data_IF_211767373423
#
_entry.id   IF_211767373423
#
_cell.length_a   1.000
_cell.length_b   1.000
_cell.length_c   1.000
_cell.angle_alpha   90.00
_cell.angle_beta   90.00
_cell.angle_gamma   90.00
#
_symmetry.space_group_name_H-M   'P 1'
#
loop_
_entity.id
_entity.type
_entity.pdbx_description
1 polymer ?
#
# COMPACT_ATOMS: atom_id res chain seq x y z
N UNK A 1 18.14 -3.34 23.50
CA UNK A 1 17.17 -1.94 23.58
C UNK A 1 17.81 -0.48 22.94
N UNK A 2 17.10 -0.39 21.75
CA UNK A 2 17.78 1.17 21.48
C UNK A 2 16.50 1.83 20.63
N UNK A 3 15.90 2.03 21.17
CA UNK A 3 14.82 3.20 21.18
C UNK A 3 15.86 3.98 20.35
N UNK A 4 15.95 3.83 18.97
CA UNK A 4 15.84 5.44 17.80
C UNK A 4 14.37 6.00 17.74
N UNK A 5 14.14 7.04 18.24
CA UNK A 5 13.58 8.06 17.97
C UNK A 5 13.78 8.58 16.93
N UNK A 6 13.39 8.15 15.74
CA UNK A 6 13.30 8.65 14.41
C UNK A 6 12.07 9.18 14.40
N UNK A 7 11.95 10.79 13.91
CA UNK A 7 11.52 11.52 13.17
C UNK A 7 11.45 11.03 11.48
N UNK A 8 9.94 10.08 12.11
CA UNK A 8 9.60 9.68 10.57
C UNK A 8 8.25 10.26 9.63
N UNK A 9 8.97 10.51 8.44
CA UNK A 9 7.60 10.80 6.86
C UNK A 9 6.98 9.42 7.21
N UNK A 10 5.67 9.64 7.29
CA UNK A 10 5.04 8.37 7.73
C UNK A 10 4.44 8.38 6.05
N UNK A 11 4.88 7.91 4.63
CA UNK A 11 4.61 7.15 4.07
C UNK A 11 3.93 6.04 3.73
N UNK A 12 2.37 6.85 4.32
CA UNK A 12 1.55 5.46 4.52
C UNK A 12 1.27 5.41 2.89
N UNK A 13 1.19 4.05 1.98
CA UNK A 13 0.69 3.63 1.07
C UNK A 13 -0.78 3.23 1.47
N UNK A 14 -1.51 3.96 1.78
CA UNK A 14 -3.17 3.42 1.75
C UNK A 14 -3.65 3.75 0.94
N UNK A 15 -3.86 3.14 -0.33
CA UNK A 15 -4.79 3.48 -1.15
C UNK A 15 -6.02 3.38 -0.81
N UNK A 16 -6.42 4.03 -0.06
CA UNK A 16 -7.72 4.84 0.24
C UNK A 16 -7.50 6.46 0.00
N UNK A 17 -8.46 6.82 -1.35
CA UNK A 17 -8.50 8.35 -1.15
C UNK A 17 -9.11 9.06 -0.08
N UNK A 18 -8.17 9.21 0.82
CA UNK A 18 -8.72 9.93 1.99
C UNK A 18 -7.15 10.94 2.68
N UNK A 19 -7.01 12.04 2.12
CA UNK A 19 -6.24 13.03 2.46
C UNK A 19 -5.03 13.04 3.35
N UNK A 20 -3.86 13.10 3.57
CA UNK A 20 -3.39 14.99 3.20
C UNK A 20 -3.58 15.23 4.61
N UNK A 21 -2.99 15.42 5.29
CA UNK A 21 -2.37 16.07 6.90
C UNK A 21 -1.58 17.62 6.73
N UNK A 22 -1.48 17.88 5.89
CA UNK A 22 -0.77 19.16 5.14
C UNK A 22 -1.38 19.42 3.94
N UNK A 23 -2.41 18.93 3.04
CA UNK A 23 -2.95 19.43 1.80
C UNK A 23 -4.49 19.26 2.24
N UNK A 24 -5.64 19.76 2.76
CA UNK A 24 -6.92 19.52 3.13
C UNK A 24 -7.89 20.30 2.50
N UNK A 25 -7.00 21.44 2.06
CA UNK A 25 -7.47 22.32 0.82
C UNK A 25 -7.68 21.74 -0.84
N UNK A 26 -6.74 21.13 -1.28
CA UNK A 26 -6.24 20.71 -2.71
C UNK A 26 -7.49 20.18 -3.35
N UNK A 27 -8.12 19.89 -4.42
CA UNK A 27 -9.37 19.69 -5.07
C UNK A 27 -9.05 17.84 -5.67
N UNK A 28 -9.17 16.92 -5.40
CA UNK A 28 -8.46 15.59 -6.26
C UNK A 28 -8.12 15.70 -7.48
N UNK A 29 -6.75 15.60 -7.65
CA UNK A 29 -6.10 15.96 -8.82
C UNK A 29 -5.92 14.48 -9.46
N UNK A 30 -6.37 13.93 -10.95
CA UNK A 30 -5.59 12.72 -11.59
C UNK A 30 -4.42 12.42 -11.36
N UNK A 31 -4.02 13.64 -11.58
CA UNK A 31 -2.03 13.51 -11.70
C UNK A 31 -1.70 14.00 -10.72
N UNK A 32 -0.95 13.44 -9.87
CA UNK A 32 -0.10 14.43 -8.72
C UNK A 32 1.59 14.62 -9.02
N UNK A 33 2.17 15.60 -9.37
CA UNK A 33 3.99 15.55 -9.11
C UNK A 33 4.10 16.48 -7.95
N UNK A 34 4.82 16.02 -6.94
CA UNK A 34 5.12 16.58 -5.88
C UNK A 34 6.43 16.25 -5.46
N UNK A 35 7.32 17.36 -4.83
CA UNK A 35 8.91 17.48 -4.44
C UNK A 35 8.83 17.61 -2.83
N UNK A 36 9.58 16.46 -2.02
CA UNK A 36 9.96 16.69 -0.68
C UNK A 36 11.76 17.16 -0.94
N UNK A 37 11.40 17.55 0.10
CA UNK A 37 13.15 18.59 0.93
C UNK A 37 13.78 19.37 -0.92
N UNK A 38 12.88 19.17 -1.69
CA UNK A 38 13.70 19.61 -2.93
C UNK A 38 14.58 18.92 -3.73
N UNK A 39 14.41 17.79 -3.29
CA UNK A 39 15.64 16.80 -3.85
C UNK A 39 14.75 15.21 -4.03
N UNK A 40 13.78 14.96 -3.87
CA UNK A 40 12.86 13.56 -3.99
C UNK A 40 11.42 14.27 -4.82
N UNK A 41 11.27 13.45 -6.22
CA UNK A 41 10.09 13.30 -6.67
C UNK A 41 9.78 12.35 -6.87
N UNK A 42 8.43 12.69 -6.53
CA UNK A 42 6.70 11.52 -6.48
C UNK A 42 5.72 12.14 -7.31
N UNK A 43 5.81 10.90 -8.26
CA UNK A 43 4.19 11.31 -9.29
C UNK A 43 3.19 10.01 -9.13
N UNK A 44 2.21 10.47 -8.17
CA UNK A 44 1.16 9.92 -8.64
C UNK A 44 0.16 10.08 -9.99
N UNK A 45 -0.55 8.67 -10.01
CA UNK A 45 -0.78 8.43 -11.45
C UNK A 45 -2.32 7.82 -11.13
N UNK A 46 -3.81 8.23 -11.39
CA UNK A 46 -4.99 7.75 -11.08
C UNK A 46 -4.68 6.94 -12.46
N UNK A 47 -4.40 5.35 -12.26
CA UNK A 47 -4.48 4.05 -13.43
C UNK A 47 -5.39 3.68 -13.64
N UNK A 48 -6.65 3.73 -12.83
CA UNK A 48 -7.59 3.93 -13.29
C UNK A 48 -8.21 4.60 -14.95
N UNK A 49 -8.01 5.65 -14.88
CA UNK A 49 -7.77 6.69 -16.23
C UNK A 49 -6.86 6.29 -17.43
N UNK A 50 -6.42 4.97 -17.15
CA UNK A 50 -5.40 5.32 -18.16
C UNK A 50 -5.73 3.49 -19.10
N UNK A 51 -6.92 3.08 -19.32
CA UNK A 51 -7.62 2.43 -19.68
C UNK A 51 -7.60 2.54 -21.23
N UNK A 52 -7.15 3.53 -21.94
CA UNK A 52 -6.96 4.06 -23.59
C UNK A 52 -8.41 3.18 -23.83
N UNK A 53 -9.44 4.19 -23.97
CA UNK A 53 -10.63 3.96 -24.38
C UNK A 53 -11.21 5.71 -24.74
N UNK A 54 -10.03 6.34 -24.77
CA UNK A 54 -10.44 8.20 -24.99
C UNK A 54 -11.73 8.43 -24.13
N UNK A 55 -11.86 8.23 -22.88
CA UNK A 55 -12.66 8.68 -22.55
C UNK A 55 -12.54 9.83 -21.43
N UNK A 56 -13.62 10.75 -21.70
CA UNK A 56 -13.00 12.37 -21.44
C UNK A 56 -11.98 12.43 -20.20
N UNK A 57 -12.00 12.04 -19.49
CA UNK A 57 -10.72 11.83 -17.80
C UNK A 57 -9.81 11.24 -18.49
N UNK A 58 -9.55 10.11 -19.14
CA UNK A 58 -8.63 9.38 -19.62
C UNK A 58 -7.95 10.21 -20.72
N UNK A 59 -8.26 10.77 -21.27
CA UNK A 59 -7.63 11.76 -22.43
C UNK A 59 -7.16 13.14 -21.85
N UNK A 60 -7.98 13.48 -21.19
CA UNK A 60 -7.08 14.75 -19.74
C UNK A 60 -6.28 14.36 -19.21
N UNK A 61 -6.11 13.02 -18.22
CA UNK A 61 -4.98 12.33 -17.62
C UNK A 61 -3.52 12.09 -18.67
N UNK A 62 -3.78 11.46 -19.56
CA UNK A 62 -2.73 11.12 -20.81
C UNK A 62 -2.17 12.50 -21.24
N UNK A 63 -3.14 13.70 -21.49
CA UNK A 63 -2.33 14.37 -21.66
C UNK A 63 -1.57 15.55 -21.19
N UNK A 64 -1.91 15.44 -19.58
CA UNK A 64 -1.30 16.07 -18.03
C UNK A 64 -0.39 15.12 -18.02
N UNK A 65 -0.36 13.92 -17.98
CA UNK A 65 0.80 13.48 -17.93
C UNK A 65 2.23 13.70 -19.23
N UNK A 66 1.47 13.60 -20.43
CA UNK A 66 2.74 13.99 -21.61
C UNK A 66 3.15 15.79 -21.30
N UNK A 67 2.28 16.09 -20.50
CA UNK A 67 3.03 17.50 -20.28
C UNK A 67 3.73 17.77 -18.99
N UNK A 68 3.94 16.55 -18.19
CA UNK A 68 4.59 16.48 -17.38
C UNK A 68 5.80 16.09 -17.25
N UNK A 69 5.63 14.85 -18.66
CA UNK A 69 7.13 14.35 -19.21
C UNK A 69 7.59 15.28 -19.83
N UNK A 70 7.69 15.97 -20.40
CA UNK A 70 8.22 17.19 -21.06
C UNK A 70 8.64 17.96 -20.05
N UNK A 71 7.77 18.75 -19.28
CA UNK A 71 8.36 19.31 -17.95
C UNK A 71 9.11 19.32 -17.25
N UNK A 72 9.31 17.67 -17.18
CA UNK A 72 10.72 16.70 -16.03
C UNK A 72 11.79 16.76 -17.11
N UNK A 73 11.37 16.13 -18.50
CA UNK A 73 12.54 16.28 -19.19
C UNK A 73 13.47 17.35 -19.68
N UNK A 74 12.70 18.42 -20.07
CA UNK A 74 13.37 20.14 -19.62
C UNK A 74 14.16 20.12 -18.74
N UNK A 75 13.65 19.60 -17.39
CA UNK A 75 14.24 20.43 -16.11
C UNK A 75 15.75 19.57 -15.76
N UNK A 76 15.37 18.08 -16.61
CA UNK A 76 16.42 16.74 -16.44
C UNK A 76 17.79 17.21 -17.54
N UNK A 77 17.14 17.85 -18.56
CA UNK A 77 18.13 18.13 -19.46
C UNK A 77 18.89 19.55 -19.37
N UNK A 78 18.44 20.34 -18.88
CA UNK A 78 19.13 22.09 -18.37
C UNK A 78 18.48 22.99 -20.05
N UNK A 79 19.61 23.72 -20.44
CA UNK A 79 19.64 24.51 -20.75
C UNK A 79 19.67 24.63 -22.71
N UNK A 80 20.17 23.10 -22.95
CA UNK A 80 20.45 22.51 -24.13
C UNK A 80 19.64 23.00 -25.43
N UNK A 81 18.46 22.82 -24.35
CA UNK A 81 16.62 23.05 -25.56
C UNK A 81 15.97 24.25 -25.24
N UNK A 82 16.92 25.68 -25.47
CA UNK A 82 16.34 26.48 -25.31
C UNK A 82 15.07 27.08 -25.29
N UNK A 83 14.71 26.62 -26.78
CA UNK A 83 13.54 26.63 -27.28
C UNK A 83 12.39 26.19 -27.57
N UNK A 84 12.68 24.92 -27.03
CA UNK A 84 11.48 23.87 -26.74
C UNK A 84 11.13 23.75 -25.48
N UNK A 85 11.92 24.09 -24.13
CA UNK A 85 11.09 24.22 -22.95
C UNK A 85 11.19 25.96 -22.31
N UNK A 86 11.14 26.40 -23.69
CA UNK A 86 10.47 27.76 -22.73
C UNK A 86 8.80 27.95 -22.31
N UNK A 87 8.67 28.51 -20.95
CA UNK A 87 7.83 28.21 -20.38
C UNK A 87 7.35 27.17 -19.34
N UNK A 88 8.03 25.92 -19.25
CA UNK A 88 8.00 24.80 -18.43
C UNK A 88 7.88 25.32 -17.65
N UNK A 89 6.87 24.45 -16.52
CA UNK A 89 7.36 24.46 -14.78
C UNK A 89 8.88 23.54 -14.64
N UNK A 90 9.36 23.61 -13.80
CA UNK A 90 11.05 23.58 -13.25
C UNK A 90 11.13 22.91 -12.01
N UNK A 91 11.12 21.42 -12.34
CA UNK A 91 11.42 20.30 -11.12
C UNK A 91 12.76 20.32 -10.63
N UNK A 92 13.13 19.30 -9.68
CA UNK A 92 14.03 18.57 -9.00
C UNK A 92 14.87 17.60 -10.25
N UNK A 93 15.82 17.66 -10.97
CA UNK A 93 16.26 17.18 -11.86
C UNK A 93 16.34 15.53 -11.45
N UNK A 94 15.49 14.46 -11.45
CA UNK A 94 16.06 13.52 -10.61
C UNK A 94 14.59 12.33 -11.24
N UNK A 95 15.25 11.01 -11.35
CA UNK A 95 14.11 10.28 -11.75
C UNK A 95 12.71 10.25 -10.62
N UNK A 96 11.25 10.17 -10.65
CA UNK A 96 10.47 10.05 -10.26
C UNK A 96 10.34 8.75 -9.28
N UNK A 97 9.86 8.98 -8.28
CA UNK A 97 9.07 7.57 -7.57
C UNK A 97 7.64 7.35 -8.24
N UNK A 98 7.24 6.28 -9.03
CA UNK A 98 5.68 6.48 -9.53
C UNK A 98 4.71 5.82 -8.67
N UNK A 99 4.05 6.60 -8.52
CA UNK A 99 2.95 5.99 -6.97
C UNK A 99 1.88 5.48 -7.84
N UNK A 100 0.60 4.06 -8.24
CA UNK A 100 -0.07 3.81 -8.56
C UNK A 100 -0.68 2.88 -8.26
N UNK A 101 -1.91 2.54 -8.55
CA UNK A 101 -2.74 1.99 -8.33
C UNK A 101 -3.04 0.31 -9.16
N UNK A 102 -2.48 0.49 -10.21
CA UNK A 102 -2.80 -0.92 -10.55
C UNK A 102 -1.63 -0.98 -10.90
N UNK A 103 -1.09 -2.30 -11.35
CA UNK A 103 0.35 -2.95 -11.52
C UNK A 103 0.38 -2.20 -13.21
N UNK A 104 2.41 -2.53 -13.39
CA UNK A 104 2.22 -1.82 -14.95
C UNK A 104 2.12 -3.54 -15.65
N UNK A 105 2.18 -3.48 -16.72
CA UNK A 105 1.31 -5.04 -17.30
C UNK A 105 3.00 -6.00 -17.37
N UNK A 106 2.35 -7.35 -16.47
CA UNK A 106 3.12 -8.42 -16.67
C UNK A 106 1.90 -9.38 -16.53
N UNK A 107 2.52 -10.82 -17.34
CA UNK A 107 1.37 -11.94 -17.98
C UNK A 107 1.03 -12.52 -16.59
N UNK A 108 1.59 -12.74 -15.38
CA UNK A 108 1.02 -13.19 -14.62
C UNK A 108 1.93 -12.81 -12.85
N UNK A 109 1.39 -13.51 -12.30
CA UNK A 109 2.13 -13.26 -10.66
C UNK A 109 3.38 -14.74 -10.70
N UNK A 110 3.62 -15.28 -11.50
CA UNK A 110 4.04 -16.52 -11.52
C UNK A 110 5.79 -16.48 -11.33
N UNK A 111 6.56 -15.07 -11.29
CA UNK A 111 8.08 -14.76 -11.07
C UNK A 111 7.96 -14.34 -9.56
N UNK A 112 6.70 -13.45 -8.99
CA UNK A 112 6.54 -13.36 -7.77
C UNK A 112 7.04 -14.43 -6.36
N UNK A 113 7.75 -13.84 -5.65
CA UNK A 113 8.42 -14.54 -4.47
C UNK A 113 8.13 -13.93 -3.25
N UNK A 114 8.29 -14.62 -2.42
CA UNK A 114 7.59 -14.34 -1.04
C UNK A 114 6.46 -14.81 0.14
N UNK A 115 6.45 -14.23 0.88
CA UNK A 115 5.18 -14.80 2.01
C UNK A 115 4.36 -14.20 1.60
N UNK A 116 4.05 -12.86 1.34
CA UNK A 116 2.93 -12.41 1.00
C UNK A 116 2.68 -12.22 -0.74
N UNK A 117 3.34 -13.32 -1.17
CA UNK A 117 3.15 -13.52 -2.92
C UNK A 117 1.45 -14.09 -2.90
N UNK A 118 1.69 -14.43 -4.25
CA UNK A 118 -0.04 -14.87 -5.08
C UNK A 118 0.63 -16.36 -4.28
N UNK A 119 -0.67 -17.17 -4.07
CA UNK A 119 -0.41 -18.92 -3.97
C UNK A 119 -0.02 -19.63 -5.01
N UNK A 120 0.60 -20.51 -5.00
CA UNK A 120 1.04 -21.33 -6.22
C UNK A 120 -0.01 -21.42 -7.02
N UNK A 121 -1.02 -22.01 -6.76
CA UNK A 121 -2.31 -22.42 -7.12
C UNK A 121 -2.70 -21.48 -8.03
N UNK A 122 -2.45 -19.79 -7.53
CA UNK A 122 -3.12 -18.70 -8.52
C UNK A 122 -1.95 -17.93 -9.26
N UNK A 123 -0.79 -18.38 -8.91
CA UNK A 123 0.31 -17.35 -9.16
C UNK A 123 0.34 -17.71 -11.21
N UNK A 124 0.41 -18.68 -11.64
CA UNK A 124 0.23 -18.77 -13.14
C UNK A 124 -1.15 -18.20 -13.43
N UNK A 125 -2.03 -17.66 -12.95
CA UNK A 125 -3.18 -17.04 -13.84
C UNK A 125 -3.02 -15.73 -14.67
N UNK A 126 -3.37 -16.19 -15.96
CA UNK A 126 -2.95 -14.55 -16.64
C UNK A 126 -3.66 -13.60 -16.23
N UNK A 127 -2.81 -12.35 -16.17
CA UNK A 127 -3.78 -11.38 -15.86
C UNK A 127 -4.47 -10.59 -17.17
N UNK A 128 -5.60 -10.36 -17.05
CA UNK A 128 -6.60 -9.21 -18.03
C UNK A 128 -6.01 -8.08 -18.21
N UNK A 129 -5.57 -7.55 -19.27
CA UNK A 129 -5.26 -5.44 -19.43
C UNK A 129 -6.56 -5.07 -19.11
N UNK A 130 -6.44 -4.48 -18.45
CA UNK A 130 -7.37 -2.56 -17.96
C UNK A 130 -7.86 -3.72 -16.71
N UNK A 131 -7.92 -4.47 -16.18
CA UNK A 131 -8.57 -5.19 -15.31
C UNK A 131 -7.76 -5.89 -14.17
N UNK A 132 -7.07 -6.39 -14.50
CA UNK A 132 -5.88 -6.92 -13.32
C UNK A 132 -4.30 -6.16 -13.04
N UNK A 133 -4.19 -5.71 -14.77
CA UNK A 133 -2.95 -5.08 -14.73
C UNK A 133 -3.35 -3.87 -15.54
N UNK A 134 -2.34 -2.46 -16.07
CA UNK A 134 -2.46 -1.65 -16.97
C UNK A 134 -2.11 -2.18 -17.89
N UNK A 135 -2.70 -1.93 -19.48
CA UNK A 135 -2.17 -2.02 -20.53
C UNK A 135 -0.90 -2.31 -21.13
N UNK A 136 -0.42 -2.82 -22.18
CA UNK A 136 0.34 -2.49 -22.36
C UNK A 136 1.38 -1.37 -23.01
N UNK A 137 0.29 -0.77 -23.69
CA UNK A 137 0.43 0.64 -24.60
C UNK A 137 0.96 1.56 -23.28
N UNK A 138 -0.58 1.67 -22.08
CA UNK A 138 0.00 2.27 -20.95
C UNK A 138 1.29 2.04 -20.05
N UNK A 139 1.57 1.20 -19.66
CA UNK A 139 2.92 0.43 -19.43
C UNK A 139 3.86 1.16 -19.78
N UNK A 140 4.10 0.94 -21.03
CA UNK A 140 5.16 1.62 -22.00
C UNK A 140 5.13 3.44 -22.00
N UNK A 141 3.88 3.50 -22.23
CA UNK A 141 4.23 5.10 -22.52
C UNK A 141 4.59 5.84 -20.93
N UNK A 142 4.04 5.03 -19.68
CA UNK A 142 4.54 5.61 -17.83
C UNK A 142 6.45 5.26 -18.08
N UNK A 143 6.91 4.07 -18.43
CA UNK A 143 8.37 3.81 -18.62
C UNK A 143 8.87 4.85 -19.43
N UNK A 144 8.64 5.41 -20.44
CA UNK A 144 8.78 6.15 -21.86
C UNK A 144 9.38 7.68 -21.01
N UNK A 145 7.91 7.95 -20.74
CA UNK A 145 7.73 9.52 -20.61
C UNK A 145 8.32 10.11 -19.43
N UNK A 146 8.56 8.49 -17.82
CA UNK A 146 9.22 9.38 -17.07
C UNK A 146 10.37 8.27 -16.19
N UNK A 147 10.70 7.56 -17.00
CA UNK A 147 12.05 6.39 -16.35
C UNK A 147 11.78 6.33 -14.51
N UNK A 148 10.68 5.95 -14.27
CA UNK A 148 10.85 6.19 -13.10
C UNK A 148 12.09 5.10 -12.54
N UNK A 149 12.59 5.80 -11.12
CA UNK A 149 13.56 4.93 -10.96
C UNK A 149 13.08 3.72 -9.60
N UNK A 150 11.59 3.81 -9.06
CA UNK A 150 10.76 3.19 -8.62
C UNK A 150 9.45 3.08 -9.07
N UNK A 151 9.34 2.26 -8.89
CA UNK A 151 7.27 1.59 -9.05
C UNK A 151 6.72 1.12 -7.92
N UNK A 152 5.63 1.94 -7.34
CA UNK A 152 4.98 1.12 -6.31
C UNK A 152 3.65 1.25 -6.80
N UNK A 153 2.55 -0.04 -6.38
CA UNK A 153 1.42 -0.31 -7.18
C UNK A 153 0.86 -1.21 -6.06
N UNK A 154 -0.44 -1.65 -6.51
CA UNK A 154 -1.27 -2.69 -5.53
C UNK A 154 -2.49 -3.14 -6.21
N UNK A 155 -3.48 -3.24 -6.28
CA UNK A 155 -4.64 -4.05 -6.66
C UNK A 155 -4.63 -5.32 -6.74
N UNK A 156 -3.43 -6.18 -7.10
CA UNK A 156 -3.57 -7.61 -6.78
C UNK A 156 -3.56 -7.80 -5.23
N UNK A 157 -3.68 -7.40 -4.66
CA UNK A 157 -3.50 -7.42 -2.88
C UNK A 157 -2.60 -8.51 -2.48
N UNK A 158 -1.77 -8.59 -3.54
CA UNK A 158 -0.40 -9.78 -3.45
C UNK A 158 1.16 -9.11 -3.37
N UNK A 159 1.63 -9.25 -2.31
CA UNK A 159 3.51 -8.48 -2.78
C UNK A 159 4.01 -9.17 -4.11
N UNK A 160 4.43 -8.17 -4.70
CA UNK A 160 5.13 -8.60 -5.85
C UNK A 160 6.41 -7.92 -6.68
N UNK A 161 7.31 -8.64 -6.33
CA UNK A 161 8.31 -7.64 -7.17
C UNK A 161 9.13 -8.09 -8.62
N UNK A 162 9.05 -7.11 -9.26
CA UNK A 162 8.87 -7.08 -10.99
C UNK A 162 10.02 -6.11 -11.75
N UNK A 163 10.81 -6.77 -12.11
CA UNK A 163 11.62 -5.69 -12.92
C UNK A 163 11.21 -5.44 -14.32
N UNK A 164 11.24 -4.03 -14.34
CA UNK A 164 10.76 -4.21 -16.21
C UNK A 164 11.66 -3.64 -16.83
N UNK A 165 12.02 -4.49 -18.17
CA UNK A 165 12.66 -4.04 -19.35
C UNK A 165 14.53 -3.96 -18.53
N UNK A 166 14.49 -4.75 -17.43
CA UNK A 166 15.87 -5.09 -16.87
C UNK A 166 16.05 -3.45 -16.33
N UNK A 167 15.38 -2.73 -16.03
CA UNK A 167 15.65 -1.32 -15.79
C UNK A 167 15.00 -0.26 -14.53
N UNK A 168 13.77 -1.12 -14.96
CA UNK A 168 12.81 -0.12 -13.66
C UNK A 168 11.91 -1.09 -12.60
N UNK A 169 12.77 -1.18 -11.15
CA UNK A 169 12.19 -2.41 -10.41
C UNK A 169 10.29 -1.59 -9.90
N UNK A 170 9.61 -2.22 -10.20
CA UNK A 170 8.30 -2.04 -9.57
C UNK A 170 7.78 -3.08 -8.51
N UNK A 171 7.30 -2.62 -7.29
CA UNK A 171 6.97 -3.29 -5.96
C UNK A 171 5.70 -3.14 -5.67
N UNK A 172 4.49 -4.62 -6.04
CA UNK A 172 2.92 -3.79 -6.13
C UNK A 172 3.24 -4.52 -4.57
N UNK A 173 2.52 -3.57 -3.65
CA UNK A 173 2.75 -3.46 -1.96
C UNK A 173 1.14 -4.24 -2.21
N UNK A 174 1.29 -5.11 -0.85
CA UNK A 174 -0.24 -6.25 -0.89
C UNK A 174 -0.68 -5.52 0.60
N UNK A 175 -2.31 -5.79 0.30
CA UNK A 175 -3.11 -5.07 0.95
C UNK A 175 -3.00 -5.48 2.72
N UNK A 176 -3.24 -4.17 3.03
CA UNK A 176 -3.06 -4.40 4.90
C UNK A 176 -4.21 -4.89 5.44
N UNK A 177 -5.37 -5.10 4.35
CA UNK A 177 -6.56 -5.28 5.10
C UNK A 177 -6.79 -7.21 5.05
N UNK A 178 -7.14 -8.13 6.12
CA UNK A 178 -7.59 -9.22 6.25
C UNK A 178 -8.85 -9.83 5.55
N UNK A 179 -9.37 -8.52 5.30
CA UNK A 179 -10.56 -9.03 4.19
C UNK A 179 -9.84 -9.74 3.16
N UNK A 180 -8.98 -9.64 2.39
CA UNK A 180 -8.04 -9.56 1.16
C UNK A 180 -7.19 -10.67 1.54
N UNK A 181 -6.63 -10.83 2.88
CA UNK A 181 -5.47 -12.04 2.96
C UNK A 181 -5.45 -12.32 4.42
N UNK A 182 -4.80 -13.19 4.85
CA UNK A 182 -4.71 -13.83 6.16
C UNK A 182 -3.29 -13.21 6.29
N UNK A 183 -2.49 -12.95 5.96
CA UNK A 183 -1.23 -12.42 6.29
C UNK A 183 -0.62 -10.87 5.87
N UNK A 184 -1.72 -9.83 6.65
CA UNK A 184 -1.40 -8.30 5.74
C UNK A 184 -0.01 -8.12 5.48
N UNK A 185 0.68 -6.86 4.89
CA UNK A 185 1.95 -6.45 5.34
C UNK A 185 1.45 -4.96 4.57
N UNK A 186 2.97 -3.98 4.93
CA UNK A 186 2.96 -2.46 4.27
C UNK A 186 4.61 -2.51 4.47
N UNK A 187 4.52 -1.92 3.80
CA UNK A 187 6.06 -1.25 3.14
C UNK A 187 6.46 0.17 3.49
N UNK A 188 7.70 0.17 4.88
CA UNK A 188 7.99 1.43 4.73
C UNK A 188 9.42 2.54 4.16
N UNK A 189 9.57 3.04 3.33
CA UNK A 189 10.50 3.28 2.33
C UNK A 189 11.31 4.88 2.95
N UNK A 190 12.44 4.54 2.74
CA UNK A 190 13.58 5.87 2.91
C UNK A 190 13.49 6.42 1.55
N UNK A 191 13.76 7.73 1.53
CA UNK A 191 13.93 8.32 0.13
C UNK A 191 14.78 9.19 0.19
N UNK A 192 16.24 8.85 -1.16
CA UNK A 192 16.99 10.19 -1.14
C UNK A 192 16.79 10.68 -2.74
N UNK A 193 17.94 11.42 -2.86
CA UNK A 193 17.87 11.86 -4.23
C UNK A 193 17.95 11.14 -5.71
N UNK A 194 18.78 10.23 -5.33
CA UNK A 194 18.84 9.08 -6.54
C UNK A 194 18.92 7.12 -5.91
N UNK A 195 18.42 7.29 -4.37
CA UNK A 195 18.40 6.04 -3.87
C UNK A 195 17.15 5.77 -3.28
N UNK A 196 16.88 4.55 -2.83
CA UNK A 196 15.36 4.30 -1.81
C UNK A 196 16.00 3.00 -1.25
N UNK A 197 15.51 2.94 -0.14
CA UNK A 197 15.27 1.82 0.95
C UNK A 197 14.04 1.16 1.22
N UNK A 198 13.33 -0.20 0.83
CA UNK A 198 12.47 -0.39 1.36
C UNK A 198 12.32 -1.64 2.40
N UNK A 199 11.40 -1.56 3.43
CA UNK A 199 11.43 -2.36 4.11
C UNK A 199 9.87 -2.77 4.72
N UNK A 200 9.85 -4.04 4.46
CA UNK A 200 8.79 -5.14 4.36
C UNK A 200 8.09 -5.67 6.07
N UNK A 201 7.19 -4.98 6.55
CA UNK A 201 6.76 -5.23 7.81
C UNK A 201 5.51 -6.10 7.65
N UNK A 202 4.89 -7.40 8.39
CA UNK A 202 3.78 -7.72 8.60
C UNK A 202 3.04 -7.55 9.57
N UNK A 203 1.57 -7.89 9.14
CA UNK A 203 0.75 -7.89 10.88
C UNK A 203 0.84 -9.29 10.86
N UNK A 204 0.16 -9.54 12.25
CA UNK A 204 -0.21 -10.92 12.34
C UNK A 204 -1.58 -11.61 11.68
N UNK A 205 -1.23 -12.47 11.69
CA UNK A 205 -2.28 -13.27 10.75
C UNK A 205 -3.62 -13.01 11.25
N UNK A 206 -4.70 -13.13 10.43
CA UNK A 206 -6.47 -12.99 11.05
C UNK A 206 -6.41 -14.46 11.66
N UNK A 207 -6.08 -15.33 11.35
CA UNK A 207 -6.09 -16.78 11.89
C UNK A 207 -5.70 -16.78 13.09
N UNK A 208 -4.47 -16.41 13.72
CA UNK A 208 -3.73 -15.86 14.69
C UNK A 208 -4.73 -14.99 15.63
N UNK A 209 -5.10 -14.13 15.14
CA UNK A 209 -5.53 -13.02 15.63
C UNK A 209 -7.17 -13.42 16.77
N UNK A 210 -7.95 -14.36 15.32
CA UNK A 210 -9.18 -14.93 15.70
C UNK A 210 -9.12 -15.95 16.70
N UNK A 211 -7.66 -16.77 16.62
CA UNK A 211 -7.59 -17.84 17.31
C UNK A 211 -7.48 -17.17 19.00
N UNK A 212 -6.58 -16.34 19.28
CA UNK A 212 -5.82 -15.68 20.68
C UNK A 212 -7.46 -15.08 21.11
N UNK A 213 -8.56 -14.67 20.37
CA UNK A 213 -9.84 -13.66 20.87
C UNK A 213 -10.72 -15.15 21.25
N UNK A 214 -10.60 -16.49 20.76
CA UNK A 214 -11.63 -17.48 21.21
C UNK A 214 -11.00 -17.87 22.14
N UNK A 215 -10.04 -18.10 22.11
CA UNK A 215 -9.29 -18.37 23.77
C UNK A 215 -9.24 -18.00 24.55
N UNK A 216 -9.12 -16.12 24.61
CA UNK A 216 -9.29 -15.51 25.49
C UNK A 216 -10.53 -15.92 25.94
N UNK A 217 -11.53 -15.83 24.96
CA UNK A 217 -12.80 -15.74 25.61
C UNK A 217 -13.58 -17.18 26.05
N UNK A 218 -12.56 -17.64 25.96
CA UNK A 218 -12.93 -19.59 26.59
C UNK A 218 -12.69 -19.77 28.02
N UNK A 219 -10.92 -19.16 27.72
CA UNK A 219 -10.64 -18.92 29.53
C UNK A 219 -11.37 -17.74 30.33
N UNK A 220 -11.72 -16.65 29.88
CA UNK A 220 -12.55 -15.83 31.11
C UNK A 220 -14.07 -16.87 31.35
N UNK A 221 -14.62 -17.17 30.14
CA UNK A 221 -15.82 -17.81 30.78
C UNK A 221 -15.49 -19.25 31.69
N UNK A 222 -14.57 -20.27 31.52
CA UNK A 222 -14.16 -20.95 32.37
C UNK A 222 -14.35 -20.12 34.02
N UNK A 223 -13.34 -18.99 33.86
CA UNK A 223 -12.99 -18.32 34.87
C UNK A 223 -14.53 -18.00 36.17
N UNK A 224 -14.76 -17.30 34.87
CA UNK A 224 -16.47 -16.92 35.75
C UNK A 224 -17.46 -18.26 36.08
N UNK A 225 -17.23 -19.57 34.96
CA UNK A 225 -18.26 -20.18 35.89
C UNK A 225 -17.49 -21.05 37.09
N UNK A 226 -15.97 -20.78 36.98
CA UNK A 226 -15.63 -21.33 37.92
C UNK A 226 -15.80 -20.67 39.36
N UNK A 227 -15.60 -19.85 39.31
CA UNK A 227 -16.02 -18.57 40.68
C UNK A 227 -17.18 -18.53 40.93
N UNK A 228 -18.39 -18.62 40.00
CA UNK A 228 -20.05 -19.06 39.99
C UNK A 228 -20.69 -20.35 40.82
N UNK A 229 -19.84 -21.22 40.86
CA UNK A 229 -19.65 -22.49 41.59
C UNK A 229 -19.00 -22.22 42.85
N UNK A 230 -18.01 -21.35 42.95
CA UNK A 230 -17.30 -21.69 44.22
C UNK A 230 -17.78 -20.87 45.33
N UNK A 231 -18.60 -19.35 44.51
CA UNK A 231 -19.80 -18.49 45.36
C UNK A 231 -21.29 -19.46 45.66
N UNK A 232 -21.80 -20.20 45.08
CA UNK A 232 -23.02 -21.24 45.00
C UNK A 232 -22.54 -21.87 46.49
N UNK A 233 -21.03 -22.63 46.37
CA UNK A 233 -20.76 -23.51 47.65
C UNK A 233 -20.45 -22.97 48.51
N UNK A 234 -20.18 -21.98 48.94
CA UNK A 234 -20.04 -20.93 49.67
C UNK A 234 -21.42 -20.36 50.51
N UNK A 235 -22.29 -20.16 49.62
CA UNK A 235 -23.56 -19.42 49.57
C UNK A 235 -24.49 -21.15 50.39
N UNK A 236 -24.52 -22.20 49.63
CA UNK A 236 -25.07 -23.35 50.32
C UNK A 236 -24.32 -23.64 51.72
N UNK A 237 -23.18 -23.59 51.78
CA UNK A 237 -22.83 -23.94 53.10
C UNK A 237 -22.97 -22.59 54.05
N UNK A 238 -23.07 -21.34 53.86
CA UNK A 238 -23.81 -20.64 54.81
C UNK A 238 -25.53 -20.75 55.11
N UNK A 239 -26.34 -21.15 54.14
CA UNK A 239 -27.37 -21.60 54.31
C UNK A 239 -27.88 -22.57 55.21
N UNK A 240 -26.80 -23.69 55.11
CA UNK A 240 -27.05 -24.82 55.92
C UNK A 240 -26.63 -24.97 57.25
N UNK A 241 -25.78 -23.38 57.31
CA UNK A 241 -25.06 -23.65 58.71
C UNK A 241 -26.46 -23.00 59.92
N UNK A 242 -27.18 -21.34 58.57
CA UNK A 242 -28.14 -20.96 59.43
C UNK A 242 -29.62 -21.78 59.42
N UNK A 243 -29.74 -22.63 58.94
CA UNK A 243 -30.41 -23.28 59.48
C UNK A 243 -30.42 -24.74 60.12
N UNK A 244 -28.95 -25.18 60.71
CA UNK A 244 -28.69 -25.46 61.80
C UNK A 244 -28.89 -24.95 63.17
N UNK A 245 -28.74 -23.69 63.28
CA UNK A 245 -28.99 -22.33 64.15
C UNK A 245 -29.97 -22.21 64.61
N UNK A 246 -31.19 -22.21 63.48
CA UNK A 246 -32.83 -21.90 63.76
C UNK A 246 -33.71 -23.52 64.34
N UNK A 247 -32.67 -24.71 64.36
CA UNK A 247 -32.78 -25.93 65.18
C UNK A 247 -32.90 -26.17 66.41
N UNK A 248 -32.29 -25.11 67.13
CA UNK A 248 -32.09 -25.50 68.42
C UNK A 248 -33.06 -24.46 69.38
#
# INVERSE_FOLDING_TARGET
>A
MNRYVCKYVYIYIYIYISSMRSAATAPFRSVSLWETHGTQLFLLVNSVALHGDHCPICQRVEEELHKLSHALNCSIQGAQHYGQCKNTESFAPTAPVLLQHYPLYRVSDAMCTGVDATPLDDRYQLFQERYDVLSKNASKKLLWWFKPRLILSGHTHHGCEVLHENLYPEISVPSFSWRNRNNPSFILGTFSRSDFRLSKCFLPEERSVLALYCSSCLIIALITLSQMKMFRRSLHMLNSLLRKHKTL
#
